data_IF_921802974613
#
_entry.id   IF_921802974613
#
_cell.length_a   1.000
_cell.length_b   1.000
_cell.length_c   1.000
_cell.angle_alpha   90.00
_cell.angle_beta   90.00
_cell.angle_gamma   90.00
#
_symmetry.space_group_name_H-M   'P 1'
#
loop_
_entity.id
_entity.type
_entity.pdbx_description
1 polymer ?
#
# COMPACT_ATOMS: atom_id res chain seq x y z
N UNK A 1 -13.26 -11.04 -17.04
CA UNK A 1 -13.71 -12.98 -17.39
C UNK A 1 -12.69 -12.90 -15.64
N UNK A 2 -13.88 -13.90 -15.10
CA UNK A 2 -13.26 -14.30 -13.90
C UNK A 2 -12.61 -15.34 -13.79
N UNK A 3 -11.70 -15.72 -13.03
CA UNK A 3 -10.55 -16.56 -13.37
C UNK A 3 -10.50 -17.45 -11.51
N UNK A 4 -11.32 -17.66 -11.53
CA UNK A 4 -11.50 -17.89 -9.88
C UNK A 4 -10.45 -17.42 -8.97
N UNK A 5 -10.40 -17.54 -7.11
CA UNK A 5 -9.35 -17.19 -6.02
C UNK A 5 -9.36 -16.20 -6.32
N UNK A 6 -10.78 -15.12 -6.70
CA UNK A 6 -10.73 -13.08 -6.27
C UNK A 6 -9.35 -13.10 -8.11
N UNK A 7 -9.01 -13.50 -8.70
CA UNK A 7 -8.36 -13.09 -9.39
C UNK A 7 -9.70 -12.86 -10.87
N UNK A 8 -9.44 -11.63 -11.71
CA UNK A 8 -9.74 -11.40 -12.63
C UNK A 8 -9.14 -11.13 -13.77
N UNK A 9 -9.78 -11.55 -15.15
CA UNK A 9 -8.93 -11.48 -16.36
C UNK A 9 -9.54 -9.91 -17.06
N UNK A 10 -8.91 -8.67 -17.88
CA UNK A 10 -9.07 -7.40 -17.72
C UNK A 10 -8.17 -7.68 -18.95
N UNK A 11 -8.72 -7.36 -20.60
CA UNK A 11 -8.35 -7.25 -21.81
C UNK A 11 -8.77 -6.16 -22.21
N UNK A 12 -7.65 -5.41 -22.93
CA UNK A 12 -8.06 -3.97 -23.76
C UNK A 12 -7.35 -3.50 -24.65
N UNK A 13 -8.25 -3.09 -25.81
CA UNK A 13 -8.37 -3.01 -27.60
C UNK A 13 -7.02 -1.87 -28.05
N UNK A 14 -6.99 -0.94 -26.72
CA UNK A 14 -6.05 0.34 -26.90
C UNK A 14 -4.39 0.09 -26.16
N UNK A 15 -3.74 -0.02 -26.27
CA UNK A 15 -2.60 -0.49 -25.58
C UNK A 15 -2.47 0.88 -24.64
N UNK A 16 -2.65 2.64 -25.18
CA UNK A 16 -2.65 3.12 -23.98
C UNK A 16 -3.87 3.20 -22.53
N UNK A 17 -5.22 2.17 -22.86
CA UNK A 17 -5.95 1.87 -21.73
C UNK A 17 -5.57 1.28 -21.09
N UNK A 18 -4.57 0.07 -21.46
CA UNK A 18 -3.94 -0.79 -20.80
C UNK A 18 -2.91 -0.15 -19.80
N UNK A 19 -1.88 0.51 -20.59
CA UNK A 19 -0.94 1.03 -19.66
C UNK A 19 -1.69 1.96 -18.51
N UNK A 20 -2.67 2.70 -19.05
CA UNK A 20 -3.65 3.41 -17.86
C UNK A 20 -4.14 2.43 -17.09
N UNK A 21 -4.40 1.79 -16.94
CA UNK A 21 -5.10 0.73 -16.11
C UNK A 21 -3.83 0.04 -15.25
N UNK A 22 -2.81 -0.23 -15.77
CA UNK A 22 -1.72 -1.02 -14.80
C UNK A 22 -0.86 0.30 -14.10
N UNK A 23 -0.42 1.44 -14.98
CA UNK A 23 0.52 2.83 -14.46
C UNK A 23 -0.55 3.55 -13.54
N UNK A 24 -1.81 3.67 -13.74
CA UNK A 24 -2.94 4.59 -13.01
C UNK A 24 -3.11 4.44 -11.54
N UNK A 25 -2.77 2.91 -10.52
CA UNK A 25 -2.97 2.98 -9.54
C UNK A 25 -2.86 3.96 -8.24
N UNK A 26 -2.58 3.32 -7.16
CA UNK A 26 -3.69 2.61 -6.87
C UNK A 26 -5.34 2.33 -7.08
N UNK A 27 -5.36 1.64 -7.24
CA UNK A 27 -6.81 1.68 -7.45
C UNK A 27 -7.70 1.18 -6.85
N UNK A 28 -8.85 1.57 -6.08
CA UNK A 28 -9.99 1.46 -4.86
C UNK A 28 -11.30 0.83 -5.35
N UNK A 29 -11.74 -0.08 -4.80
CA UNK A 29 -13.43 -0.46 -5.16
C UNK A 29 -14.30 -0.74 -3.88
N UNK A 30 -14.80 0.17 -3.15
CA UNK A 30 -15.60 0.07 -2.44
C UNK A 30 -14.13 0.01 -0.89
N UNK A 31 -13.41 1.17 -1.06
CA UNK A 31 -12.50 0.96 -0.16
C UNK A 31 -10.97 -0.14 0.09
N UNK A 32 -11.43 -1.26 -1.25
CA UNK A 32 -10.47 -2.39 -1.23
C UNK A 32 -9.74 -2.29 -2.29
N UNK A 33 -8.79 -2.16 -2.06
CA UNK A 33 -7.80 -2.13 -2.68
C UNK A 33 -7.65 -3.42 -3.96
N UNK A 34 -7.59 -3.03 -5.37
CA UNK A 34 -7.38 -4.20 -6.78
C UNK A 34 -5.99 -3.75 -7.01
N UNK A 35 -5.02 -4.86 -6.81
CA UNK A 35 -3.70 -4.91 -7.48
C UNK A 35 -3.98 -5.23 -9.05
N UNK A 36 -3.33 -4.47 -9.43
CA UNK A 36 -3.68 -4.41 -11.18
C UNK A 36 -2.04 -5.30 -11.78
N UNK A 37 -1.71 -6.10 -12.59
CA UNK A 37 -0.33 -6.53 -13.02
C UNK A 37 -0.79 -6.63 -14.24
N UNK A 38 1.05 -6.82 -15.25
CA UNK A 38 0.34 -7.55 -16.60
C UNK A 38 0.17 -9.02 -16.36
N UNK A 39 -0.81 -9.65 -17.61
CA UNK A 39 -0.77 -10.95 -17.68
C UNK A 39 0.02 -11.87 -18.13
N UNK A 40 0.71 -13.20 -17.16
CA UNK A 40 1.55 -13.93 -17.26
C UNK A 40 1.09 -15.48 -18.11
N UNK A 41 2.10 -15.57 -18.87
CA UNK A 41 1.39 -17.09 -19.78
C UNK A 41 1.30 -18.15 -18.68
N UNK A 42 1.86 -18.33 -17.68
CA UNK A 42 2.31 -18.63 -16.22
C UNK A 42 1.96 -18.69 -15.39
N UNK A 43 0.74 -17.93 -15.30
CA UNK A 43 -0.32 -17.60 -13.71
C UNK A 43 -1.29 -18.73 -13.89
N UNK A 44 -1.25 -18.88 -12.06
CA UNK A 44 -2.27 -19.94 -12.07
C UNK A 44 -2.73 -19.49 -10.43
N UNK A 45 -4.49 -19.68 -10.64
CA UNK A 45 -5.20 -18.53 -9.46
C UNK A 45 -4.81 -19.47 -8.14
N UNK A 46 -4.59 -20.56 -8.13
CA UNK A 46 -4.37 -21.35 -7.04
C UNK A 46 -2.77 -21.50 -6.20
N UNK A 47 -2.05 -20.73 -7.26
CA UNK A 47 -0.30 -21.30 -6.71
C UNK A 47 -0.13 -19.93 -6.32
N UNK A 48 -0.79 -18.34 -6.92
CA UNK A 48 -0.62 -17.30 -7.16
C UNK A 48 -1.50 -16.63 -5.41
N UNK A 49 -0.22 -15.40 -5.40
CA UNK A 49 -0.48 -14.78 -3.99
C UNK A 49 0.00 -13.04 -3.94
N UNK A 50 -1.04 -12.20 -3.37
CA UNK A 50 -0.60 -11.37 -3.48
C UNK A 50 0.09 -10.80 -2.27
N UNK A 51 1.25 -10.98 -2.40
CA UNK A 51 2.11 -10.48 -0.93
C UNK A 51 2.59 -8.82 -1.43
N UNK A 52 2.32 -8.07 -2.50
CA UNK A 52 2.68 -6.80 -2.42
C UNK A 52 1.38 -5.82 -3.09
N UNK A 53 1.00 -4.69 -2.90
CA UNK A 53 0.16 -3.99 -3.01
C UNK A 53 0.64 -2.30 -3.06
N UNK A 54 -0.12 -1.69 -4.11
CA UNK A 54 0.30 0.09 -3.67
C UNK A 54 -0.92 0.81 -3.08
N UNK A 55 -0.56 1.48 -2.10
CA UNK A 55 -1.59 1.65 -1.49
C UNK A 55 -0.97 3.31 -1.21
N UNK A 56 -2.13 4.34 -0.84
CA UNK A 56 -1.64 5.55 -0.34
C UNK A 56 -1.58 5.87 0.95
N UNK A 57 -0.70 6.20 1.13
CA UNK A 57 -0.27 6.92 2.83
C UNK A 57 -0.43 8.29 3.00
N UNK A 58 -0.70 8.84 4.30
CA UNK A 58 -1.19 9.97 4.36
C UNK A 58 0.09 10.31 5.51
N UNK A 59 0.87 11.52 5.84
CA UNK A 59 1.64 12.31 6.99
C UNK A 59 0.65 12.85 6.99
N UNK A 60 0.45 12.90 8.39
CA UNK A 60 -0.62 13.96 9.21
C UNK A 60 0.20 14.70 9.82
N UNK A 61 0.17 15.83 9.46
CA UNK A 61 0.43 17.33 10.52
C UNK A 61 2.09 17.32 10.01
N UNK A 62 2.47 17.59 8.76
CA UNK A 62 3.59 17.50 8.94
C UNK A 62 3.41 18.74 7.68
N UNK A 63 4.78 19.56 8.09
CA UNK A 63 5.20 21.14 7.55
C UNK A 63 4.72 20.94 6.29
N UNK A 64 4.34 21.95 5.58
CA UNK A 64 4.57 22.25 4.31
C UNK A 64 6.30 22.30 3.28
N UNK A 65 7.08 23.04 4.50
CA UNK A 65 8.17 22.93 4.10
C UNK A 65 9.19 21.75 3.49
N UNK A 66 8.34 20.32 4.03
CA UNK A 66 8.72 19.12 3.92
C UNK A 66 8.00 18.03 2.77
N UNK A 67 7.37 19.06 2.10
CA UNK A 67 6.19 18.57 0.48
C UNK A 67 7.10 18.92 -0.55
N UNK A 68 8.27 18.64 -0.58
CA UNK A 68 9.19 18.71 -1.75
C UNK A 68 8.91 17.15 -2.28
N UNK A 69 8.77 16.42 -3.19
CA UNK A 69 9.22 15.59 -3.67
C UNK A 69 9.80 14.49 -3.30
N UNK A 70 10.99 15.13 -3.29
CA UNK A 70 12.30 13.88 -3.08
C UNK A 70 11.95 13.71 -1.75
N UNK A 71 11.81 14.75 -0.77
CA UNK A 71 11.25 14.48 0.76
C UNK A 71 10.61 13.64 0.99
N UNK A 72 9.24 13.30 0.64
CA UNK A 72 8.32 13.01 0.50
C UNK A 72 8.65 11.28 0.32
N UNK A 73 9.34 11.17 -0.87
CA UNK A 73 9.57 9.96 -1.34
C UNK A 73 10.72 9.19 -0.72
N UNK A 74 11.77 10.31 0.28
CA UNK A 74 12.45 9.49 1.44
C UNK A 74 12.09 8.97 2.78
N UNK A 75 10.77 10.09 2.83
CA UNK A 75 10.50 9.75 4.01
C UNK A 75 9.46 8.18 3.85
N UNK A 76 8.66 8.37 3.18
CA UNK A 76 8.14 7.18 2.49
C UNK A 76 8.66 5.80 2.13
N UNK A 77 10.26 6.00 2.07
CA UNK A 77 10.83 4.64 1.72
C UNK A 77 10.99 4.04 3.07
N UNK A 78 10.72 5.00 4.51
CA UNK A 78 10.54 4.05 5.51
C UNK A 78 9.57 3.08 5.62
N UNK A 79 8.45 3.41 4.56
CA UNK A 79 7.38 2.73 4.60
C UNK A 79 7.52 1.20 3.55
N UNK A 80 7.75 1.32 2.42
CA UNK A 80 7.94 0.19 1.36
C UNK A 80 8.58 0.90 0.50
N UNK A 81 8.52 0.90 -0.99
CA UNK A 81 9.02 1.42 -2.56
C UNK A 81 8.33 2.37 -2.86
N UNK A 82 8.43 3.76 -2.34
CA UNK A 82 7.76 4.94 -2.65
C UNK A 82 7.44 5.02 -4.74
N UNK A 83 6.74 5.34 -4.85
CA UNK A 83 6.02 5.69 -6.39
C UNK A 83 5.96 6.57 -6.98
N UNK A 84 4.83 7.46 -5.92
CA UNK A 84 4.95 9.12 -6.80
C UNK A 84 4.14 9.35 -5.46
N UNK A 85 4.24 11.15 -5.71
CA UNK A 85 3.13 12.10 -4.57
C UNK A 85 1.78 12.72 -5.25
N UNK A 86 1.27 12.68 -4.45
CA UNK A 86 -0.31 12.82 -5.15
C UNK A 86 -0.27 14.33 -5.62
N UNK A 87 -0.62 14.58 -6.74
CA UNK A 87 -0.90 16.13 -7.37
C UNK A 87 -1.22 17.14 -6.43
N UNK A 88 -2.36 16.79 -5.83
CA UNK A 88 -2.87 17.87 -4.54
C UNK A 88 -1.63 18.34 -3.58
N UNK A 89 -0.84 17.38 -3.07
CA UNK A 89 0.45 17.48 -2.43
C UNK A 89 1.15 17.86 -3.28
N UNK A 90 1.73 17.27 -4.40
CA UNK A 90 2.93 18.14 -5.54
C UNK A 90 2.73 19.44 -5.54
N UNK A 91 1.31 19.83 -6.07
CA UNK A 91 1.02 21.24 -6.49
C UNK A 91 0.36 22.34 -5.24
N UNK A 92 1.19 22.12 -3.90
CA UNK A 92 0.63 22.76 -2.34
C UNK A 92 -0.21 22.87 -2.48
N UNK A 93 -1.27 22.22 -3.13
CA UNK A 93 -2.86 22.71 -2.72
C UNK A 93 -3.29 21.96 -1.59
N UNK A 94 -4.30 22.52 -0.69
CA UNK A 94 -4.50 23.26 1.09
C UNK A 94 -4.86 22.54 1.55
N UNK A 95 -4.04 21.16 1.27
CA UNK A 95 -4.45 20.02 1.92
C UNK A 95 -4.36 19.54 3.27
N UNK A 96 -4.33 19.04 4.25
CA UNK A 96 -4.21 18.57 5.93
C UNK A 96 -3.57 17.89 5.94
N UNK A 97 -3.07 16.63 5.17
CA UNK A 97 -1.88 15.68 4.86
C UNK A 97 -0.95 16.04 3.80
N UNK A 98 0.39 14.89 3.50
CA UNK A 98 1.10 14.99 2.63
C UNK A 98 0.60 13.41 2.08
N UNK A 99 -0.01 13.12 0.95
CA UNK A 99 0.12 11.98 0.17
C UNK A 99 1.06 11.22 -0.52
N UNK A 100 1.23 9.89 -0.34
CA UNK A 100 2.46 9.26 -1.51
C UNK A 100 1.88 8.33 -1.44
N UNK A 101 1.93 7.58 -2.61
CA UNK A 101 1.88 6.20 -3.12
C UNK A 101 2.74 5.53 -2.63
N UNK A 102 2.87 4.38 -2.30
CA UNK A 102 3.83 3.41 -1.29
C UNK A 102 3.63 1.74 -2.07
N UNK A 103 4.44 1.21 -2.78
CA UNK A 103 4.18 0.01 -2.96
C UNK A 103 4.73 -0.84 -1.48
N UNK A 104 3.87 -1.70 -1.07
CA UNK A 104 4.07 -2.34 0.58
C UNK A 104 3.99 -3.64 0.54
N UNK A 105 5.08 -4.40 1.55
CA UNK A 105 4.45 -6.28 1.48
C UNK A 105 3.61 -6.16 2.73
N UNK A 106 2.48 -6.96 1.78
CA UNK A 106 1.70 -7.17 2.90
C UNK A 106 1.88 -8.22 3.78
N UNK A 107 2.89 -9.07 4.01
CA UNK A 107 3.61 -9.72 5.29
C UNK A 107 4.42 -9.05 6.28
N UNK A 108 4.32 -8.14 6.08
CA UNK A 108 5.60 -7.21 6.85
C UNK A 108 4.00 -6.56 8.12
N UNK A 109 4.61 -6.37 8.96
CA UNK A 109 3.98 -5.15 10.08
C UNK A 109 3.88 -3.52 9.52
N UNK A 110 3.19 -3.27 9.59
CA UNK A 110 3.04 -1.47 8.90
C UNK A 110 3.62 -0.64 10.17
N UNK A 111 3.98 0.59 9.13
CA UNK A 111 4.82 1.73 9.92
C UNK A 111 4.08 2.73 10.46
N UNK A 112 3.54 2.75 11.38
CA UNK A 112 2.42 3.58 12.48
C UNK A 112 2.74 4.99 12.06
N UNK A 113 4.38 5.35 12.76
CA UNK A 113 4.76 6.77 12.95
C UNK A 113 6.10 6.59 12.63
N UNK A 114 6.68 7.76 11.93
CA UNK A 114 8.16 7.79 12.18
C UNK A 114 8.92 9.17 12.44
N UNK A 115 9.94 9.30 12.54
CA UNK A 115 10.66 10.63 13.65
C UNK A 115 11.40 10.79 12.25
N UNK A 116 10.74 12.68 12.25
CA UNK A 116 11.88 13.31 11.99
C UNK A 116 12.24 14.38 12.65
N UNK A 117 13.27 14.98 12.17
CA UNK A 117 14.42 15.77 13.17
C UNK A 117 13.79 16.24 15.05
N UNK A 118 13.43 14.79 15.38
CA UNK A 118 12.84 14.69 16.83
C UNK A 118 11.98 14.70 16.86
N UNK A 119 10.47 15.10 16.49
CA UNK A 119 9.41 14.92 16.32
C UNK A 119 8.72 13.75 15.48
N UNK A 120 8.05 12.98 15.98
CA UNK A 120 7.19 11.85 15.92
C UNK A 120 5.82 12.38 14.56
N UNK A 121 5.52 11.62 13.65
CA UNK A 121 4.54 12.02 12.65
C UNK A 121 3.71 10.79 12.57
N UNK A 122 2.52 10.83 12.73
CA UNK A 122 1.52 9.47 12.58
C UNK A 122 1.33 9.27 10.93
N UNK A 123 1.19 8.19 10.82
CA UNK A 123 0.97 7.20 9.18
C UNK A 123 -0.49 7.11 9.21
N UNK A 124 -1.21 7.20 8.07
CA UNK A 124 -2.36 6.82 7.77
C UNK A 124 -2.39 6.51 6.63
N UNK A 125 -2.62 4.49 6.76
CA UNK A 125 -2.60 4.12 5.26
C UNK A 125 -4.02 4.08 5.17
N UNK A 126 -4.65 4.24 3.58
CA UNK A 126 -5.98 4.21 3.10
C UNK A 126 -6.63 2.74 2.98
N UNK A 127 -7.59 2.17 2.93
CA UNK A 127 -8.15 1.13 2.41
C UNK A 127 -7.46 -0.32 3.09
N UNK A 128 -6.51 -0.19 3.73
CA UNK A 128 -6.02 -1.30 4.47
C UNK A 128 -6.82 -1.40 5.92
N UNK A 129 -7.91 -1.89 5.58
CA UNK A 129 -8.66 -2.59 6.69
C UNK A 129 -8.67 -3.29 7.68
N UNK A 130 -8.05 -4.52 7.06
CA UNK A 130 -7.42 -5.65 7.95
C UNK A 130 -6.30 -5.67 8.85
N UNK A 131 -5.87 -5.49 9.39
CA UNK A 131 -4.43 -5.20 9.69
C UNK A 131 -4.78 -5.78 11.33
N UNK A 132 -3.81 -6.71 11.20
CA UNK A 132 -3.75 -7.29 12.77
C UNK A 132 -3.12 -7.12 13.88
N UNK A 133 -3.94 -6.68 14.85
CA UNK A 133 -3.90 -6.01 16.06
C UNK A 133 -2.48 -6.61 17.16
N UNK A 134 -1.76 -7.51 16.51
CA UNK A 134 -0.70 -8.66 17.47
C UNK A 134 0.62 -8.71 16.27
N UNK A 135 0.71 -8.37 15.27
CA UNK A 135 1.88 -8.23 14.35
C UNK A 135 1.36 -6.91 13.98
N UNK A 136 0.85 -6.38 13.09
CA UNK A 136 0.67 -5.05 12.02
C UNK A 136 0.71 -5.45 10.94
N UNK A 137 0.53 -6.99 10.83
CA UNK A 137 0.26 -7.34 9.41
C UNK A 137 -0.85 -7.30 8.50
N UNK A 138 -1.04 -7.37 7.42
CA UNK A 138 -2.39 -7.30 6.85
C UNK A 138 -2.93 -8.76 6.86
N UNK A 139 -4.18 -9.06 6.38
CA UNK A 139 -4.88 -10.37 6.00
C UNK A 139 -5.57 -11.41 7.18
N UNK A 140 -4.98 -10.91 8.49
CA UNK A 140 -5.63 -11.79 9.02
C UNK A 140 -5.85 -11.13 10.38
N UNK A 141 -6.73 -12.07 11.57
CA UNK A 141 -7.19 -10.69 12.79
C UNK A 141 -6.41 -11.96 13.67
N UNK A 142 -6.00 -11.49 15.05
CA UNK A 142 -5.79 -11.40 15.91
C UNK A 142 -5.64 -13.40 16.41
N UNK A 143 -6.84 -13.76 15.97
CA UNK A 143 -7.11 -15.51 16.37
C UNK A 143 -6.18 -16.25 15.25
N UNK A 144 -6.23 -16.01 14.04
CA UNK A 144 -4.73 -16.58 12.93
C UNK A 144 -3.82 -16.33 12.97
N UNK A 145 -3.07 -15.51 14.43
CA UNK A 145 -2.02 -14.93 13.88
C UNK A 145 -0.77 -15.81 14.06
N UNK A 146 -0.12 -16.06 13.19
CA UNK A 146 1.27 -17.12 13.18
C UNK A 146 1.91 -16.04 14.47
N UNK A 147 2.39 -15.50 14.88
CA UNK A 147 3.29 -14.86 15.83
C UNK A 147 3.26 -15.65 17.04
N UNK A 148 1.51 -15.20 17.37
CA UNK A 148 1.35 -15.58 18.74
C UNK A 148 1.92 -17.31 19.05
N UNK A 149 1.65 -18.62 18.15
CA UNK A 149 2.04 -19.32 18.07
C UNK A 149 3.64 -19.73 18.38
N UNK A 150 4.21 -18.64 17.98
CA UNK A 150 6.05 -19.30 17.97
C UNK A 150 6.31 -18.21 19.04
N UNK A 151 5.88 -17.79 20.37
CA UNK A 151 5.87 -17.06 21.36
C UNK A 151 5.31 -18.08 22.74
N UNK A 152 4.84 -18.88 22.21
CA UNK A 152 4.19 -19.94 23.31
C UNK A 152 5.57 -21.57 23.11
N UNK A 153 5.82 -21.48 22.54
CA UNK A 153 7.15 -23.16 21.89
C UNK A 153 8.09 -22.55 22.39
N UNK A 154 8.35 -21.37 22.85
CA UNK A 154 9.77 -21.03 23.27
C UNK A 154 9.82 -20.48 24.76
N UNK A 155 8.99 -20.74 25.29
CA UNK A 155 8.75 -20.07 26.93
C UNK A 155 8.73 -21.37 27.78
#
# INVERSE_FOLDING_TARGET
MDVDHEYFLASFDLDDDREKAINGGPWMIFDHYLTVRPWSPNFSAQDDSINKTLVWVRFLNLNMMFYVESVLLTIASVIGKPLKVDLHTANMLRERFARVCVEVDLNTPVVGKFNLNGKWYNIEYEGLHLLCSNCGCYGHGNWNCSYIYNSYQTG
#
